data_IF_619652033702
#
_entry.id   IF_619652033702
#
_cell.length_a   1.000
_cell.length_b   1.000
_cell.length_c   1.000
_cell.angle_alpha   90.00
_cell.angle_beta   90.00
_cell.angle_gamma   90.00
#
_symmetry.space_group_name_H-M   'P 1'
#
loop_
_entity.id
_entity.type
_entity.pdbx_description
1 polymer ?
#
# COMPACT_ATOMS: atom_id res chain seq x y z
N UNK A 1 -12.67 -16.01 21.42
CA UNK A 1 -11.38 -15.85 21.02
C UNK A 1 -11.31 -16.36 19.69
N UNK A 2 -12.04 -16.03 18.78
CA UNK A 2 -12.50 -16.70 17.61
C UNK A 2 -12.59 -16.35 16.34
N UNK A 3 -11.69 -15.24 16.12
CA UNK A 3 -11.62 -14.60 14.67
C UNK A 3 -10.20 -14.43 14.68
N UNK A 4 -9.67 -14.69 13.12
CA UNK A 4 -8.75 -14.15 12.58
C UNK A 4 -8.57 -13.33 11.54
N UNK A 5 -8.07 -11.73 11.61
CA UNK A 5 -8.11 -10.95 10.43
C UNK A 5 -6.82 -11.49 10.01
N UNK A 6 -6.86 -11.54 8.77
CA UNK A 6 -5.69 -11.43 7.99
C UNK A 6 -5.73 -10.35 6.52
N UNK A 7 -4.71 -9.70 6.18
CA UNK A 7 -4.47 -8.53 5.62
C UNK A 7 -3.15 -8.82 4.29
N UNK A 8 -3.24 -8.25 3.21
CA UNK A 8 -1.96 -7.81 2.33
C UNK A 8 -2.40 -6.87 1.58
N UNK A 9 -1.06 -6.01 1.17
CA UNK A 9 -1.01 -5.03 0.19
C UNK A 9 -0.31 -5.28 -0.44
N UNK A 10 -0.79 -4.40 -1.70
CA UNK A 10 0.46 -4.41 -3.41
C UNK A 10 0.47 -3.35 -3.67
N UNK A 11 1.45 -2.75 -4.17
CA UNK A 11 1.83 -1.69 -4.81
C UNK A 11 1.35 -1.89 -6.26
N UNK A 12 0.84 -1.41 -7.39
CA UNK A 12 0.53 -1.39 -8.63
C UNK A 12 0.53 0.20 -9.59
N UNK A 13 1.45 -0.01 -10.66
CA UNK A 13 2.29 1.00 -11.40
C UNK A 13 1.84 0.61 -12.62
N UNK A 14 0.92 1.25 -13.82
CA UNK A 14 0.35 0.81 -14.71
C UNK A 14 0.03 -0.53 -14.96
N UNK A 15 -0.38 -1.17 -13.71
CA UNK A 15 -1.45 -2.37 -13.99
C UNK A 15 -0.52 -3.61 -13.60
N UNK A 16 1.17 -3.24 -13.49
CA UNK A 16 2.35 -4.44 -12.77
C UNK A 16 1.94 -4.20 -11.24
N UNK A 17 2.15 -5.24 -10.72
CA UNK A 17 2.22 -5.44 -9.37
C UNK A 17 4.20 -5.59 -9.34
N UNK A 18 4.13 -4.21 -8.42
CA UNK A 18 5.48 -4.23 -7.66
C UNK A 18 5.59 -4.02 -6.35
N UNK A 19 6.87 -5.50 -6.51
CA UNK A 19 7.57 -5.76 -5.34
C UNK A 19 8.36 -4.76 -4.63
N UNK A 20 9.33 -5.50 -3.48
CA UNK A 20 10.38 -5.01 -2.89
C UNK A 20 11.35 -4.65 -4.15
N UNK A 21 11.94 -3.64 -4.14
CA UNK A 21 13.18 -3.29 -5.68
C UNK A 21 14.21 -4.17 -5.01
N UNK A 22 15.22 -4.76 -6.08
CA UNK A 22 16.46 -5.88 -5.54
C UNK A 22 17.36 -5.33 -5.81
N UNK A 23 17.55 -4.18 -6.80
CA UNK A 23 18.73 -3.48 -7.42
C UNK A 23 18.76 -1.78 -7.40
N UNK A 24 19.52 -0.78 -7.34
CA UNK A 24 19.34 0.41 -7.47
C UNK A 24 19.01 0.61 -8.18
N UNK A 25 19.16 0.28 -9.65
CA UNK A 25 18.46 0.53 -10.92
C UNK A 25 17.09 0.55 -11.10
N UNK A 26 16.34 -0.69 -10.19
CA UNK A 26 15.05 -1.10 -9.92
C UNK A 26 14.46 -0.22 -9.25
N UNK A 27 15.18 0.15 -7.70
CA UNK A 27 14.62 1.47 -7.29
C UNK A 27 14.37 2.64 -7.95
N UNK A 28 15.23 2.89 -8.29
CA UNK A 28 15.57 4.38 -9.56
C UNK A 28 14.36 4.14 -10.38
N UNK A 29 13.97 3.20 -11.36
CA UNK A 29 13.16 2.77 -12.42
C UNK A 29 11.85 3.11 -11.64
N UNK A 30 11.48 2.51 -10.07
CA UNK A 30 10.22 2.66 -9.57
C UNK A 30 10.00 3.99 -9.16
N UNK A 31 10.99 4.76 -8.66
CA UNK A 31 10.62 5.94 -8.13
C UNK A 31 10.74 7.33 -9.10
N UNK A 32 11.13 6.88 -10.77
CA UNK A 32 10.85 7.73 -11.38
C UNK A 32 9.71 7.96 -11.97
N UNK A 33 9.37 6.48 -12.24
CA UNK A 33 7.86 5.98 -13.18
C UNK A 33 6.74 6.76 -12.23
N UNK A 34 6.59 6.97 -10.87
CA UNK A 34 6.02 7.62 -9.88
C UNK A 34 5.68 9.41 -10.05
N UNK A 35 7.44 9.69 -10.35
CA UNK A 35 7.04 11.04 -10.91
C UNK A 35 6.53 11.81 -11.93
N UNK A 36 5.36 13.00 -11.27
CA UNK A 36 4.53 13.61 -12.29
C UNK A 36 3.43 12.72 -12.29
N UNK A 37 3.47 11.55 -12.22
CA UNK A 37 2.38 10.27 -12.31
C UNK A 37 1.68 10.00 -10.81
N UNK A 38 0.69 8.84 -10.85
CA UNK A 38 0.27 8.31 -9.95
C UNK A 38 0.89 6.74 -9.92
N UNK A 39 0.80 5.99 -8.90
CA UNK A 39 0.36 4.81 -8.15
C UNK A 39 -0.68 4.19 -7.37
N UNK A 40 -0.80 3.30 -7.51
CA UNK A 40 -1.90 2.34 -7.05
C UNK A 40 -1.58 1.48 -5.78
N UNK A 41 -2.12 1.68 -4.80
CA UNK A 41 -2.49 0.20 -3.50
C UNK A 41 -3.42 -0.62 -3.62
N UNK A 42 -3.53 -1.52 -3.65
CA UNK A 42 -4.08 -3.10 -3.77
C UNK A 42 -4.17 -3.52 -2.12
N UNK A 43 -5.21 -3.03 -1.14
CA UNK A 43 -5.11 -3.75 0.02
C UNK A 43 -6.04 -5.00 0.23
N UNK A 44 -6.02 -6.12 0.77
CA UNK A 44 -7.49 -7.03 0.74
C UNK A 44 -7.31 -7.34 2.77
N UNK A 45 -8.82 -7.63 3.02
CA UNK A 45 -8.79 -7.98 4.74
C UNK A 45 -9.86 -9.27 4.38
N UNK A 46 -8.98 -9.79 5.15
CA UNK A 46 -10.26 -11.34 5.00
C UNK A 46 -10.17 -11.46 6.55
N UNK A 47 -11.48 -11.97 6.79
CA UNK A 47 -12.27 -11.81 8.07
C UNK A 47 -12.52 -13.68 8.30
N UNK A 48 -12.22 -14.33 9.10
CA UNK A 48 -12.71 -15.74 9.04
C UNK A 48 -13.39 -15.95 10.90
N UNK A 49 -14.40 -16.68 10.84
CA UNK A 49 -15.00 -16.53 11.89
C UNK A 49 -14.70 -18.41 12.04
N UNK A 50 -13.80 -18.67 13.35
CA UNK A 50 -13.30 -20.20 13.28
C UNK A 50 -14.86 -20.40 13.79
N UNK A 51 -15.81 -20.54 14.58
CA UNK A 51 -16.88 -21.67 15.34
C UNK A 51 -17.38 -21.50 14.22
N UNK A 52 -18.38 -20.96 13.71
CA UNK A 52 -18.79 -20.99 12.00
C UNK A 52 -18.15 -21.70 11.07
N UNK A 53 -16.83 -21.17 10.67
CA UNK A 53 -16.08 -21.78 9.19
C UNK A 53 -16.38 -20.68 8.49
N UNK A 54 -17.01 -19.15 8.87
CA UNK A 54 -17.81 -18.18 7.80
C UNK A 54 -16.55 -17.41 7.33
N UNK A 55 -16.18 -17.34 6.26
CA UNK A 55 -14.95 -16.23 5.30
C UNK A 55 -15.77 -15.24 5.08
N UNK A 56 -15.60 -14.15 4.95
CA UNK A 56 -15.62 -12.97 4.50
C UNK A 56 -14.32 -11.75 4.07
N UNK A 57 -14.41 -11.51 3.33
CA UNK A 57 -13.23 -10.37 2.42
C UNK A 57 -13.90 -9.36 1.70
N UNK A 58 -13.09 -8.49 1.53
CA UNK A 58 -12.88 -7.05 0.95
C UNK A 58 -11.72 -6.34 0.47
N UNK A 59 -11.67 -5.95 -0.53
CA UNK A 59 -10.89 -5.33 -1.11
C UNK A 59 -11.02 -3.42 -1.00
N UNK A 60 -9.73 -3.21 -0.59
CA UNK A 60 -9.52 -1.77 -0.71
C UNK A 60 -7.98 -1.30 -1.96
N UNK A 61 -8.59 -0.22 -2.73
CA UNK A 61 -7.64 0.56 -3.73
C UNK A 61 -7.49 2.09 -2.73
N UNK A 62 -6.09 2.21 -2.79
CA UNK A 62 -5.86 3.75 -2.56
C UNK A 62 -5.27 4.27 -3.94
N UNK A 63 -4.80 5.26 -4.40
CA UNK A 63 -4.66 6.13 -5.44
C UNK A 63 -3.42 6.67 -4.93
N UNK A 64 -1.95 7.01 -5.21
CA UNK A 64 -1.09 8.73 -4.75
C UNK A 64 -0.73 9.28 -5.45
N UNK A 65 -1.11 10.40 -5.95
CA UNK A 65 -0.59 11.18 -7.19
C UNK A 65 0.98 12.41 -6.71
N UNK A 66 1.80 12.41 -7.56
CA UNK A 66 2.91 12.59 -6.89
C UNK A 66 3.18 14.11 -8.04
N UNK A 67 3.92 15.22 -7.55
CA UNK A 67 4.60 16.16 -8.38
C UNK A 67 5.51 15.25 -8.36
N UNK A 68 6.40 16.32 -10.01
CA UNK A 68 7.75 15.60 -10.18
C UNK A 68 8.93 15.83 -8.87
N UNK A 69 9.09 14.69 -8.71
CA UNK A 69 10.50 14.35 -7.79
C UNK A 69 11.68 14.45 -8.66
N UNK A 70 12.84 15.52 -7.99
CA UNK A 70 13.87 15.81 -8.31
C UNK A 70 14.84 14.29 -8.19
N UNK A 71 15.61 14.20 -9.69
CA UNK A 71 16.39 12.86 -9.89
C UNK A 71 17.33 13.42 -8.05
N UNK A 72 18.30 14.06 -7.84
CA UNK A 72 18.93 14.40 -6.39
C UNK A 72 18.09 13.45 -5.43
N UNK A 73 16.65 13.70 -5.00
CA UNK A 73 15.84 12.98 -4.03
C UNK A 73 15.97 11.82 -4.62
N UNK A 74 15.78 11.15 -5.42
CA UNK A 74 15.02 9.69 -6.21
C UNK A 74 16.81 8.95 -5.36
N UNK A 75 17.98 9.67 -6.30
CA UNK A 75 19.64 9.12 -5.74
C UNK A 75 19.53 9.08 -4.32
N UNK A 76 18.98 10.25 -3.11
CA UNK A 76 19.38 10.13 -1.94
C UNK A 76 18.54 9.04 -1.07
N UNK A 77 17.27 8.60 -1.58
CA UNK A 77 15.97 7.69 -1.15
C UNK A 77 16.90 6.47 -0.94
N UNK A 78 17.73 6.07 -2.41
CA UNK A 78 18.27 4.58 -2.77
C UNK A 78 19.35 4.85 -2.07
N UNK A 79 20.22 5.54 -1.53
CA UNK A 79 21.28 5.29 -0.35
C UNK A 79 21.31 5.45 0.36
N UNK A 80 20.19 5.56 0.89
CA UNK A 80 19.88 5.47 2.69
C UNK A 80 19.17 4.15 2.47
N UNK A 81 18.89 3.30 1.42
CA UNK A 81 18.70 2.18 1.25
C UNK A 81 17.38 1.57 1.59
N UNK A 82 16.72 2.56 2.55
CA UNK A 82 15.03 2.34 2.91
C UNK A 82 13.92 1.86 1.73
N UNK A 83 13.93 1.84 0.54
CA UNK A 83 13.46 1.99 -0.78
C UNK A 83 13.34 0.30 -0.70
N UNK A 84 14.42 -0.34 -0.48
CA UNK A 84 14.46 -1.60 -0.80
C UNK A 84 13.80 -2.71 0.56
N UNK A 85 13.08 -2.08 1.12
CA UNK A 85 12.37 -2.33 2.72
C UNK A 85 11.35 -2.43 2.22
N UNK A 86 10.55 -1.51 1.33
CA UNK A 86 8.88 -1.32 1.48
C UNK A 86 8.89 -1.78 -0.39
N UNK A 87 7.05 -2.51 -0.72
CA UNK A 87 7.09 -2.74 -1.96
C UNK A 87 7.12 -1.19 -2.27
N UNK A 88 6.92 -1.85 -3.98
CA UNK A 88 7.50 -0.82 -4.86
C UNK A 88 8.38 0.31 -4.68
N UNK A 89 9.41 0.35 -3.61
CA UNK A 89 10.26 1.68 -3.01
C UNK A 89 9.18 2.87 -2.36
N UNK A 90 8.10 2.70 -2.55
CA UNK A 90 7.07 3.47 -1.92
C UNK A 90 6.50 4.15 -0.46
N UNK A 91 7.07 5.46 -0.72
CA UNK A 91 7.61 5.99 1.19
C UNK A 91 6.72 7.13 1.13
N UNK A 92 5.82 7.27 1.36
CA UNK A 92 4.90 8.71 1.32
C UNK A 92 5.27 9.21 2.40
N UNK A 93 5.48 8.87 3.75
CA UNK A 93 6.01 9.47 5.16
C UNK A 93 6.69 9.71 5.90
N UNK A 94 7.86 9.72 4.16
CA UNK A 94 9.61 10.20 4.33
C UNK A 94 9.43 11.36 3.79
N UNK A 95 10.43 11.75 5.05
CA UNK A 95 10.74 13.46 4.63
C UNK A 95 11.29 13.77 3.40
N UNK A 96 11.47 12.93 2.06
CA UNK A 96 12.03 13.33 0.93
C UNK A 96 11.17 12.87 -0.12
N UNK A 97 10.00 12.36 0.72
CA UNK A 97 8.82 12.08 -0.36
C UNK A 97 7.70 13.26 -0.12
N UNK A 98 7.20 12.88 1.27
CA UNK A 98 6.28 13.57 1.42
C UNK A 98 5.90 15.18 0.72
N UNK A 99 6.81 15.37 0.48
CA UNK A 99 6.59 17.04 -0.05
C UNK A 99 6.34 17.37 -1.33
N UNK A 100 6.58 15.55 -1.85
CA UNK A 100 6.26 15.67 -3.60
C UNK A 100 4.73 15.03 -3.88
N UNK A 101 4.18 14.58 -2.51
CA UNK A 101 2.84 13.85 -2.67
C UNK A 101 1.75 15.13 -2.78
N UNK A 102 0.91 15.04 -4.04
CA UNK A 102 -0.11 15.77 -4.48
C UNK A 102 -1.79 15.61 -3.21
N UNK A 103 -1.89 14.46 -4.09
CA UNK A 103 -3.02 13.67 -3.38
C UNK A 103 -2.98 12.41 -2.98
N UNK A 104 -3.76 11.84 -2.13
CA UNK A 104 -4.32 10.61 -1.96
C UNK A 104 -5.62 10.38 -2.28
N UNK A 105 -6.43 9.81 -2.89
CA UNK A 105 -7.47 9.22 -3.25
C UNK A 105 -7.38 7.62 -3.08
N UNK A 106 -8.40 7.57 -2.21
CA UNK A 106 -8.75 6.48 -1.40
C UNK A 106 -8.73 6.43 0.15
N UNK A 107 -8.55 5.40 0.87
CA UNK A 107 -8.87 5.35 2.22
C UNK A 107 -6.88 5.63 2.54
N UNK A 108 -6.59 7.07 3.32
CA UNK A 108 -5.42 6.87 3.75
C UNK A 108 -4.68 5.57 4.30
N UNK A 109 -5.69 5.10 5.07
CA UNK A 109 -5.08 3.89 5.43
C UNK A 109 -4.55 2.83 5.10
N UNK A 110 -5.27 3.01 3.51
CA UNK A 110 -5.31 1.29 2.44
C UNK A 110 -4.14 2.00 1.93
N UNK A 111 -3.34 2.91 2.36
CA UNK A 111 -1.83 3.02 1.78
C UNK A 111 -0.05 2.84 2.31
N UNK A 112 -0.87 2.12 4.09
CA UNK A 112 -0.11 1.61 4.81
C UNK A 112 -0.04 0.41 5.30
N UNK A 113 -0.85 -0.39 4.58
CA UNK A 113 -1.48 -1.36 5.16
C UNK A 113 -2.98 -2.17 5.03
N UNK A 114 -3.45 -2.87 5.12
CA UNK A 114 -5.12 -3.32 5.22
C UNK A 114 -5.37 -2.56 6.12
N UNK A 115 -6.46 -2.10 5.43
CA UNK A 115 -7.51 -1.03 6.03
C UNK A 115 -8.45 -1.18 7.47
N UNK A 116 -8.56 -0.67 8.16
CA UNK A 116 -8.59 -0.91 9.92
C UNK A 116 -10.36 -1.00 9.47
N UNK A 117 -10.84 -0.13 9.00
CA UNK A 117 -12.14 -0.05 8.28
C UNK A 117 -12.76 -1.15 8.04
N UNK A 118 -12.53 -1.65 7.18
CA UNK A 118 -12.92 -2.85 6.24
C UNK A 118 -12.62 -4.14 7.28
N UNK A 119 -11.55 -3.64 8.46
CA UNK A 119 -11.35 -4.97 9.24
C UNK A 119 -12.74 -4.92 10.19
N UNK A 120 -12.52 -3.66 10.80
CA UNK A 120 -13.87 -3.79 11.44
C UNK A 120 -15.36 -3.69 11.33
N UNK A 121 -15.36 -3.57 10.02
CA UNK A 121 -16.67 -4.02 9.11
C UNK A 121 -17.29 -5.63 9.38
N UNK A 122 -16.00 -5.96 8.16
CA UNK A 122 -16.38 -7.75 8.28
C UNK A 122 -16.11 -8.34 9.48
N UNK A 123 -15.08 -7.78 10.52
CA UNK A 123 -15.55 -8.79 12.14
C UNK A 123 -17.19 -8.08 12.33
N UNK A 124 -17.36 -7.31 11.86
CA UNK A 124 -19.48 -7.09 12.36
C UNK A 124 -20.16 -8.45 11.77
N UNK A 125 -19.30 -7.68 10.15
CA UNK A 125 -20.53 -8.64 9.36
C UNK A 125 -20.06 -10.29 9.68
N UNK A 126 -18.85 -10.72 10.07
CA UNK A 126 -18.51 -11.99 10.31
C UNK A 126 -19.36 -12.78 11.99
N UNK A 127 -20.14 -11.47 12.61
CA UNK A 127 -21.01 -11.79 13.76
C UNK A 127 -22.64 -11.84 13.97
N UNK A 128 -22.96 -10.93 12.60
CA UNK A 128 -24.14 -10.68 12.58
C UNK A 128 -25.02 -12.34 11.68
N UNK A 129 -24.36 -12.80 12.17
CA UNK A 129 -25.13 -14.63 11.28
C UNK A 129 -25.36 -15.39 12.49
N UNK A 130 -25.43 -14.72 13.87
CA UNK A 130 -25.55 -16.03 15.01
C UNK A 130 -26.87 -15.27 15.48
#
# INVERSE_FOLDING_TARGET
MDRIPFGFEVVVHEGIIREKPTTKEEARQFLKGYSGGHVSTVGSVVVTNLTTGKRIGSLDKAEVYFHDIPDEVIENLIDEGVVFRVAGGLLLEHPLTLPFVEAVVGSSDSVMGPSKEIANRLIHDALSSI
#
